data_IF_162336161820
#
_entry.id   IF_162336161820
#
_cell.length_a   1.000
_cell.length_b   1.000
_cell.length_c   1.000
_cell.angle_alpha   90.00
_cell.angle_beta   90.00
_cell.angle_gamma   90.00
#
_symmetry.space_group_name_H-M   'P 1'
#
loop_
_entity.id
_entity.type
_entity.pdbx_description
1 polymer ?
#
# COMPACT_ATOMS: atom_id res chain seq x y z
N UNK A 1 -11.87 6.21 8.11
CA UNK A 1 -12.83 5.59 6.95
C UNK A 1 -12.83 7.20 6.35
N UNK A 2 -12.54 7.38 4.69
CA UNK A 2 -12.89 8.59 4.38
C UNK A 2 -14.35 9.58 4.36
N UNK A 3 -14.03 10.50 4.78
CA UNK A 3 -14.63 11.80 4.85
C UNK A 3 -15.34 12.24 3.51
N UNK A 4 -16.71 12.31 3.34
CA UNK A 4 -17.02 11.97 2.06
C UNK A 4 -16.92 13.60 1.18
N UNK A 5 -17.51 14.68 1.95
CA UNK A 5 -17.74 15.76 1.29
C UNK A 5 -16.22 16.27 1.45
N UNK A 6 -15.38 15.98 2.61
CA UNK A 6 -13.89 16.73 2.61
C UNK A 6 -13.02 16.05 1.80
N UNK A 7 -13.13 14.48 1.20
CA UNK A 7 -12.27 14.24 0.22
C UNK A 7 -12.93 14.85 -1.13
N UNK A 8 -14.26 15.57 -1.10
CA UNK A 8 -14.65 15.82 -2.47
C UNK A 8 -13.50 17.16 -2.33
N UNK A 9 -13.48 17.94 -1.64
CA UNK A 9 -13.25 19.49 -1.42
C UNK A 9 -11.51 18.79 -1.70
N UNK A 10 -10.84 17.81 -1.04
CA UNK A 10 -9.38 17.69 -1.47
C UNK A 10 -9.23 17.50 -2.67
N UNK A 11 -9.82 16.70 -3.52
CA UNK A 11 -9.91 16.32 -4.90
C UNK A 11 -9.53 17.74 -5.46
N UNK A 12 -10.62 18.49 -5.64
CA UNK A 12 -10.53 19.93 -6.17
C UNK A 12 -9.22 20.71 -5.50
N UNK A 13 -9.08 21.22 -4.01
CA UNK A 13 -7.61 21.66 -3.98
C UNK A 13 -6.38 20.81 -4.67
N UNK A 14 -6.26 19.65 -4.68
CA UNK A 14 -5.65 18.98 -4.71
C UNK A 14 -5.28 18.89 -7.09
N UNK A 15 -6.25 19.30 -7.84
CA UNK A 15 -6.37 19.14 -9.05
C UNK A 15 -5.81 20.90 -9.59
N UNK A 16 -6.28 21.81 -8.09
CA UNK A 16 -5.86 23.30 -8.47
C UNK A 16 -4.44 23.50 -7.98
N UNK A 17 -4.14 22.63 -7.16
CA UNK A 17 -2.21 22.92 -6.93
C UNK A 17 -1.29 22.36 -7.83
N UNK A 18 -2.09 21.20 -8.81
CA UNK A 18 -1.65 20.81 -9.82
C UNK A 18 -2.23 21.69 -10.95
N UNK A 19 -2.73 22.79 -11.16
CA UNK A 19 -2.39 23.94 -11.99
C UNK A 19 -3.91 23.12 -13.18
N UNK A 20 -4.71 22.64 -12.86
CA UNK A 20 -5.83 21.91 -13.60
C UNK A 20 -6.83 23.16 -13.47
N UNK A 21 -7.61 23.28 -14.80
CA UNK A 21 -8.50 24.47 -14.51
C UNK A 21 -9.74 23.26 -15.41
N UNK A 22 -9.31 22.57 -15.94
CA UNK A 22 -10.47 21.21 -16.69
C UNK A 22 -9.58 20.14 -17.11
N UNK A 23 -10.32 19.14 -16.69
CA UNK A 23 -9.89 17.94 -17.09
C UNK A 23 -10.48 16.87 -17.94
N UNK A 24 -9.66 17.02 -19.12
CA UNK A 24 -10.58 16.57 -20.52
C UNK A 24 -11.39 16.94 -20.98
N UNK A 25 -11.51 18.73 -20.64
CA UNK A 25 -12.32 19.50 -21.28
C UNK A 25 -13.74 19.60 -20.55
N UNK A 26 -13.77 18.67 -19.04
CA UNK A 26 -14.41 18.84 -18.20
C UNK A 26 -14.18 20.12 -16.99
N UNK A 27 -15.27 20.90 -16.57
CA UNK A 27 -14.66 21.82 -15.43
C UNK A 27 -14.77 20.97 -14.21
N UNK A 28 -14.24 22.01 -13.41
CA UNK A 28 -13.72 21.04 -11.99
C UNK A 28 -15.06 21.25 -11.24
N UNK A 29 -16.05 22.11 -11.15
CA UNK A 29 -17.29 22.09 -10.46
C UNK A 29 -18.06 20.55 -10.81
N UNK A 30 -17.81 20.43 -12.81
CA UNK A 30 -18.68 19.34 -12.84
C UNK A 30 -17.91 18.08 -12.60
N UNK A 31 -16.53 18.32 -12.60
CA UNK A 31 -15.96 16.95 -11.50
C UNK A 31 -16.71 16.54 -10.37
N UNK A 32 -16.32 17.73 -9.47
CA UNK A 32 -17.02 17.54 -8.14
C UNK A 32 -18.50 16.93 -7.64
N UNK A 33 -19.28 17.35 -8.78
CA UNK A 33 -20.34 16.60 -8.89
C UNK A 33 -20.26 15.50 -9.56
N UNK A 34 -19.65 15.16 -10.95
CA UNK A 34 -19.70 13.44 -10.81
C UNK A 34 -18.98 12.67 -9.69
N UNK A 35 -17.84 13.24 -9.13
CA UNK A 35 -17.27 12.61 -8.04
C UNK A 35 -18.51 12.50 -6.78
N UNK A 36 -19.31 13.31 -6.37
CA UNK A 36 -20.04 13.44 -5.38
C UNK A 36 -21.11 12.57 -5.82
N UNK A 37 -21.90 12.27 -6.87
CA UNK A 37 -22.59 10.84 -7.14
C UNK A 37 -22.38 9.63 -7.21
N UNK A 38 -20.97 9.61 -7.40
CA UNK A 38 -20.06 7.87 -7.23
C UNK A 38 -19.85 7.84 -6.26
N UNK A 39 -19.98 8.67 -5.06
CA UNK A 39 -19.01 8.62 -3.53
C UNK A 39 -20.61 8.17 -2.60
N UNK A 40 -21.32 9.55 -2.80
CA UNK A 40 -22.50 9.84 -2.27
C UNK A 40 -23.81 8.42 -2.58
N UNK A 41 -23.88 8.32 -3.80
CA UNK A 41 -25.19 7.75 -4.52
C UNK A 41 -24.85 5.63 -4.12
N UNK A 42 -24.08 5.55 -3.29
CA UNK A 42 -23.46 4.13 -3.33
C UNK A 42 -24.22 3.60 -2.27
N UNK A 43 -25.37 2.10 -3.07
CA UNK A 43 -26.14 1.67 -2.26
C UNK A 43 -26.23 -0.08 -2.50
N UNK A 44 -25.90 -0.72 -1.14
CA UNK A 44 -26.37 -1.90 -1.41
C UNK A 44 -26.84 -2.66 -0.72
N UNK A 45 -27.43 -3.98 -1.00
CA UNK A 45 -28.48 -4.36 -0.76
C UNK A 45 -27.71 -5.78 0.08
N UNK A 46 -28.05 -6.37 0.84
CA UNK A 46 -27.29 -7.33 2.35
C UNK A 46 -28.89 -7.86 2.90
N UNK A 47 -29.31 -8.93 3.55
CA UNK A 47 -30.18 -9.35 4.17
C UNK A 47 -31.13 -9.14 3.77
N UNK A 48 -31.80 -8.85 2.25
CA UNK A 48 -33.22 -7.91 1.96
C UNK A 48 -33.05 -6.27 2.42
N UNK A 49 -32.40 -5.98 2.82
CA UNK A 49 -32.02 -4.35 3.50
C UNK A 49 -31.18 -3.67 2.52
N UNK A 50 -31.83 -2.17 2.07
CA UNK A 50 -31.26 -1.41 1.56
C UNK A 50 -30.04 -0.12 2.32
N UNK A 51 -28.75 -0.46 2.56
CA UNK A 51 -27.80 0.11 3.15
C UNK A 51 -27.28 1.11 2.03
N UNK A 52 -27.32 2.41 2.34
CA UNK A 52 -26.67 3.44 1.86
C UNK A 52 -25.24 3.62 2.54
N UNK A 53 -24.29 3.89 2.04
CA UNK A 53 -22.74 4.53 2.32
C UNK A 53 -22.93 5.43 2.68
N UNK A 54 -22.24 5.82 4.01
CA UNK A 54 -22.37 7.35 4.75
C UNK A 54 -21.21 7.64 4.49
N UNK A 55 -19.78 6.60 4.87
CA UNK A 55 -18.44 7.21 5.35
C UNK A 55 -17.43 6.25 4.18
N UNK A 56 -16.60 6.98 3.44
CA UNK A 56 -15.88 5.67 2.22
C UNK A 56 -16.64 6.22 0.91
N UNK A 57 -15.85 5.44 0.22
CA UNK A 57 -16.83 5.00 -0.74
C UNK A 57 -16.84 3.13 -1.26
N UNK A 58 -17.63 2.80 -2.25
CA UNK A 58 -17.64 1.68 -2.37
C UNK A 58 -15.95 0.78 -2.57
N UNK A 59 -15.62 -0.78 -2.44
CA UNK A 59 -14.76 -1.52 -2.66
C UNK A 59 -14.53 -1.63 -3.69
N UNK A 60 -13.66 -1.39 -4.55
CA UNK A 60 -13.82 -2.33 -5.62
C UNK A 60 -13.90 -1.18 -7.11
N UNK A 61 -14.31 0.26 -6.50
CA UNK A 61 -13.98 1.19 -7.17
C UNK A 61 -13.09 2.03 -7.72
N UNK A 62 -12.33 2.26 -8.92
CA UNK A 62 -11.66 2.54 -9.35
C UNK A 62 -10.92 4.29 -9.04
N UNK A 63 -12.07 4.72 -8.62
CA UNK A 63 -12.27 6.33 -8.10
C UNK A 63 -11.97 6.25 -6.82
N UNK A 64 -12.67 5.67 -6.72
CA UNK A 64 -12.51 5.80 -4.43
C UNK A 64 -11.20 5.29 -4.08
N UNK A 65 -10.35 4.20 -4.62
CA UNK A 65 -8.94 3.95 -4.63
C UNK A 65 -8.11 5.42 -4.87
N UNK A 66 -8.61 6.62 -5.74
CA UNK A 66 -7.73 7.46 -6.75
C UNK A 66 -7.92 8.76 -5.75
N UNK A 67 -9.28 8.79 -5.10
CA UNK A 67 -9.88 9.44 -4.18
C UNK A 67 -9.17 9.83 -2.75
N UNK A 68 -8.73 8.39 -2.63
CA UNK A 68 -8.00 7.65 -1.21
C UNK A 68 -6.71 8.26 -1.07
N UNK A 69 -6.01 7.88 -2.85
CA UNK A 69 -4.72 8.20 -2.72
C UNK A 69 -4.59 10.21 -2.79
N UNK A 70 -5.94 10.88 -3.20
CA UNK A 70 -5.18 12.21 -3.34
C UNK A 70 -5.90 12.71 -1.45
N UNK A 71 -6.40 12.04 -1.10
CA UNK A 71 -7.04 12.48 0.65
C UNK A 71 -5.88 12.55 1.31
N UNK A 72 -4.55 11.04 1.20
CA UNK A 72 -3.73 10.54 1.63
C UNK A 72 -2.67 11.79 1.49
N UNK A 73 -2.60 12.01 0.36
CA UNK A 73 -1.40 13.03 -0.24
C UNK A 73 -1.52 14.48 0.36
N UNK A 74 -2.91 14.88 0.86
CA UNK A 74 -2.70 15.80 1.73
C UNK A 74 -2.39 15.78 3.14
N UNK A 75 -2.90 14.40 3.71
CA UNK A 75 -2.28 14.17 5.36
C UNK A 75 -1.26 14.04 5.07
N UNK A 76 -0.37 12.84 4.02
CA UNK A 76 0.62 12.85 4.33
C UNK A 76 1.85 13.96 4.04
N UNK A 77 1.41 15.28 3.95
CA UNK A 77 2.56 16.32 3.42
C UNK A 77 3.66 16.58 4.46
N UNK A 78 3.12 16.79 5.59
CA UNK A 78 4.25 16.85 7.21
C UNK A 78 5.52 15.69 7.20
N UNK A 79 4.98 14.15 6.51
CA UNK A 79 6.04 13.33 6.74
C UNK A 79 6.68 13.23 5.79
N UNK A 80 6.37 13.85 4.15
CA UNK A 80 7.19 13.84 3.07
C UNK A 80 8.20 14.86 3.87
N UNK A 81 7.77 16.03 3.57
CA UNK A 81 8.33 17.23 3.64
C UNK A 81 9.50 16.72 4.89
N UNK A 82 9.42 16.46 5.66
CA UNK A 82 10.13 15.82 6.67
C UNK A 82 11.54 14.73 6.36
N UNK A 83 11.19 13.82 5.66
CA UNK A 83 12.10 12.96 5.22
C UNK A 83 12.69 13.84 3.89
N UNK A 84 11.93 14.39 2.86
CA UNK A 84 12.87 14.93 2.26
C UNK A 84 14.13 16.55 2.46
N UNK A 85 13.69 16.51 3.62
CA UNK A 85 15.13 17.42 4.84
C UNK A 85 15.95 16.43 5.04
N UNK A 86 15.54 15.60 5.53
CA UNK A 86 16.77 14.86 6.60
C UNK A 86 17.20 13.68 5.46
N UNK A 87 16.83 13.56 4.15
CA UNK A 87 17.54 12.20 3.14
C UNK A 87 16.70 10.91 3.84
N UNK A 88 16.06 11.13 4.50
CA UNK A 88 15.18 9.45 5.05
C UNK A 88 14.30 9.00 4.03
N UNK A 89 14.03 7.66 3.83
CA UNK A 89 12.93 7.26 2.88
C UNK A 89 11.97 7.62 3.21
N UNK A 90 10.71 7.56 2.47
CA UNK A 90 9.12 7.27 2.82
C UNK A 90 8.55 7.00 1.84
N UNK A 91 7.96 5.89 1.94
CA UNK A 91 7.23 5.31 0.74
C UNK A 91 5.76 5.13 1.22
N UNK A 92 4.69 5.09 0.46
CA UNK A 92 3.10 4.25 0.53
C UNK A 92 2.69 3.88 -0.33
N UNK A 93 2.32 2.54 0.07
CA UNK A 93 1.53 1.69 -1.36
C UNK A 93 0.04 1.18 -0.47
N UNK A 94 -0.53 2.28 -1.24
CA UNK A 94 -2.77 2.64 -0.94
C UNK A 94 -2.34 2.95 0.79
N UNK A 95 -2.72 1.59 1.50
CA UNK A 95 -2.52 1.79 3.49
C UNK A 95 -1.65 1.69 4.16
N UNK A 96 -0.71 0.68 3.53
CA UNK A 96 0.91 0.48 4.14
C UNK A 96 1.75 1.79 4.38
N UNK A 97 2.39 2.19 4.99
CA UNK A 97 3.53 3.06 4.84
C UNK A 97 4.60 2.27 5.18
N UNK A 98 6.03 2.91 4.71
CA UNK A 98 7.01 2.71 5.13
C UNK A 98 7.77 3.92 5.19
N UNK A 99 8.49 3.99 6.59
CA UNK A 99 9.65 5.31 6.49
C UNK A 99 10.56 4.52 7.30
N UNK A 100 12.17 5.34 7.02
CA UNK A 100 13.33 5.38 8.10
C UNK A 100 13.58 6.20 8.79
N UNK A 101 14.18 5.97 9.98
CA UNK A 101 14.57 7.43 10.96
C UNK A 101 15.82 7.16 11.17
N UNK A 102 16.50 8.32 11.48
CA UNK A 102 18.11 8.79 11.76
C UNK A 102 18.14 8.96 13.04
N UNK A 103 17.03 10.00 13.75
CA UNK A 103 16.77 10.38 14.98
C UNK A 103 16.50 9.06 16.01
N UNK A 104 16.67 9.77 17.37
CA UNK A 104 15.79 8.84 18.31
C UNK A 104 14.75 8.36 18.20
N UNK A 105 14.37 7.21 18.43
CA UNK A 105 13.31 6.55 18.59
C UNK A 105 11.88 6.95 19.46
N UNK A 106 12.35 7.76 20.44
CA UNK A 106 11.28 8.44 21.28
C UNK A 106 11.18 9.87 20.12
N UNK A 107 11.91 10.32 19.57
CA UNK A 107 11.17 11.68 18.61
C UNK A 107 10.09 10.51 17.51
N UNK A 108 10.74 9.99 16.91
CA UNK A 108 10.07 9.04 16.32
C UNK A 108 8.65 8.70 16.54
N UNK A 109 8.10 8.06 18.03
CA UNK A 109 7.41 8.23 18.55
C UNK A 109 6.45 9.20 18.77
N UNK A 110 6.88 10.25 18.96
CA UNK A 110 6.26 11.37 19.34
C UNK A 110 5.50 12.03 17.95
N UNK A 111 6.26 12.01 16.97
CA UNK A 111 6.26 12.10 15.46
C UNK A 111 4.68 11.22 15.27
N UNK A 112 5.03 9.88 15.17
CA UNK A 112 3.61 9.43 14.79
C UNK A 112 2.54 9.48 15.74
N UNK A 113 2.75 9.41 17.42
CA UNK A 113 1.92 9.69 17.90
C UNK A 113 0.81 11.31 17.76
N UNK A 114 1.99 12.11 17.65
CA UNK A 114 0.63 13.73 17.17
C UNK A 114 0.68 13.66 15.41
N UNK A 115 0.86 12.42 14.79
CA UNK A 115 0.17 12.14 13.74
C UNK A 115 -1.00 11.65 13.40
N UNK A 116 -1.41 10.40 14.71
CA UNK A 116 -2.64 10.07 15.13
C UNK A 116 -3.65 11.24 15.45
N UNK A 117 -2.86 12.42 15.88
CA UNK A 117 -4.11 13.48 16.05
C UNK A 117 -4.45 14.64 14.64
N UNK A 118 -3.81 14.52 13.19
CA UNK A 118 -3.68 15.33 12.50
C UNK A 118 -5.36 15.18 11.88
N UNK A 119 -5.58 14.10 12.11
CA UNK A 119 -7.44 13.68 11.32
C UNK A 119 -8.11 12.43 12.38
N UNK A 120 -9.28 12.91 12.61
CA UNK A 120 -10.33 11.85 13.09
C UNK A 120 -10.06 10.55 12.58
N UNK A 121 -10.74 10.53 11.61
CA UNK A 121 -10.65 9.62 10.89
C UNK A 121 -9.72 8.95 9.93
N UNK A 122 -8.51 8.85 10.59
CA UNK A 122 -7.04 8.20 10.13
C UNK A 122 -6.47 7.91 11.70
N UNK A 123 -6.18 6.53 11.57
CA UNK A 123 -5.49 5.95 12.66
C UNK A 123 -4.27 5.20 11.99
N UNK A 124 -3.08 5.97 12.44
CA UNK A 124 -1.86 4.86 12.16
C UNK A 124 -1.77 3.81 13.58
N UNK A 125 -1.82 2.41 12.78
CA UNK A 125 -1.49 1.18 14.08
C UNK A 125 0.72 1.47 13.08
N UNK A 126 1.56 1.49 14.13
CA UNK A 126 2.64 1.59 13.79
C UNK A 126 3.73 0.34 14.61
N UNK A 127 4.82 0.37 13.90
CA UNK A 127 5.76 -0.95 14.59
C UNK A 127 7.10 -0.77 14.29
N UNK A 128 8.17 -0.25 15.27
CA UNK A 128 9.18 0.40 15.07
C UNK A 128 10.29 -0.76 15.52
N UNK A 129 11.25 -1.23 14.58
CA UNK A 129 12.04 -1.85 14.68
C UNK A 129 13.15 -2.21 13.68
N UNK A 130 14.26 -2.82 13.60
CA UNK A 130 15.32 -3.28 12.79
C UNK A 130 14.95 -3.22 11.84
N UNK A 131 14.26 -4.33 11.67
CA UNK A 131 13.34 -5.72 10.88
C UNK A 131 12.16 -5.58 10.93
N UNK A 132 11.93 -5.19 9.65
CA UNK A 132 10.11 -5.09 10.13
C UNK A 132 9.90 -5.69 8.34
N UNK A 133 8.39 -6.55 8.10
CA UNK A 133 8.03 -6.95 6.66
C UNK A 133 7.41 -5.61 6.51
N UNK A 134 7.11 -5.46 4.78
CA UNK A 134 6.69 -4.34 4.09
C UNK A 134 6.32 -5.14 2.91
N UNK A 135 4.95 -5.27 2.68
CA UNK A 135 4.16 -6.10 1.99
C UNK A 135 5.10 -7.90 1.72
N UNK A 136 5.35 -8.01 0.42
CA UNK A 136 6.28 -9.06 0.50
C UNK A 136 7.57 -8.95 0.37
N UNK A 137 8.34 -8.04 1.17
CA UNK A 137 9.89 -8.05 1.34
C UNK A 137 10.16 -7.63 3.46
N UNK A 138 11.17 -8.44 3.88
CA UNK A 138 11.48 -8.27 4.56
C UNK A 138 12.93 -6.96 4.74
N UNK A 139 12.73 -6.12 5.69
CA UNK A 139 13.72 -4.85 5.73
C UNK A 139 14.02 -4.92 6.71
N UNK A 140 15.74 -4.90 6.95
CA UNK A 140 16.63 -4.97 8.31
C UNK A 140 17.96 -3.92 7.65
N UNK A 141 17.74 -3.16 8.74
CA UNK A 141 18.69 -2.23 8.93
C UNK A 141 20.37 -2.61 9.58
N UNK A 142 20.94 -2.78 9.36
CA UNK A 142 21.88 -3.20 9.01
C UNK A 142 23.57 -1.85 9.39
N UNK A 143 23.31 -1.20 9.98
CA UNK A 143 23.87 -0.19 10.53
C UNK A 143 24.20 1.04 9.41
N UNK A 144 23.14 0.78 9.44
CA UNK A 144 22.86 2.48 7.99
C UNK A 144 22.37 1.87 6.60
N UNK A 145 22.77 0.55 6.48
CA UNK A 145 22.48 -0.32 5.26
C UNK A 145 21.65 -0.82 5.32
N UNK A 146 20.04 -0.49 4.63
CA UNK A 146 19.16 -1.20 4.13
C UNK A 146 19.02 -2.64 3.29
N UNK A 147 19.19 -3.99 3.96
CA UNK A 147 18.93 -5.02 3.20
C UNK A 147 17.81 -5.69 3.10
N UNK A 148 17.22 -6.03 1.95
CA UNK A 148 15.94 -6.75 1.57
C UNK A 148 16.53 -7.82 1.31
N UNK A 149 15.16 -8.71 1.73
CA UNK A 149 15.23 -9.74 1.11
C UNK A 149 13.56 -10.44 1.13
N UNK A 150 13.06 -11.84 0.46
CA UNK A 150 11.78 -12.34 0.80
C UNK A 150 10.94 -12.25 1.86
N UNK A 151 9.63 -12.11 2.21
CA UNK A 151 9.39 -11.93 3.34
C UNK A 151 7.91 -12.88 3.55
N UNK A 152 8.11 -13.98 3.81
CA UNK A 152 7.10 -15.04 3.86
C UNK A 152 5.82 -14.77 5.36
N UNK A 153 4.76 -14.61 5.41
CA UNK A 153 4.38 -14.17 6.36
C UNK A 153 4.00 -15.73 6.65
N UNK A 154 3.83 -15.43 8.29
CA UNK A 154 4.09 -16.61 9.11
C UNK A 154 2.75 -17.81 8.58
N UNK A 155 1.59 -17.31 8.63
CA UNK A 155 0.31 -17.94 7.87
C UNK A 155 0.23 -18.33 6.48
N UNK A 156 1.36 -18.11 5.89
CA UNK A 156 1.50 -18.59 4.43
C UNK A 156 1.57 -19.67 4.20
N UNK A 157 0.62 -20.64 3.66
CA UNK A 157 0.89 -21.66 3.28
C UNK A 157 1.99 -21.68 1.82
N UNK A 158 2.53 -22.94 1.52
CA UNK A 158 3.72 -22.82 0.86
C UNK A 158 2.65 -23.62 -0.50
N UNK A 159 1.74 -23.41 -0.88
CA UNK A 159 0.55 -24.00 -1.54
C UNK A 159 0.96 -23.14 -3.18
N UNK A 160 1.49 -24.06 -4.12
CA UNK A 160 1.59 -23.64 -5.28
C UNK A 160 0.69 -24.35 -6.31
N UNK A 161 0.33 -24.12 -7.54
CA UNK A 161 -0.18 -24.78 -8.51
C UNK A 161 0.37 -26.30 -8.71
N UNK A 162 -0.25 -27.57 -8.44
CA UNK A 162 0.40 -29.17 -8.37
C UNK A 162 0.74 -29.36 -9.61
N UNK A 163 1.89 -30.13 -9.95
CA UNK A 163 2.46 -30.28 -11.15
C UNK A 163 1.19 -31.54 -12.08
N UNK A 164 0.61 -32.01 -11.28
CA UNK A 164 -0.33 -32.94 -12.16
C UNK A 164 -1.55 -32.21 -12.31
N UNK A 165 -2.08 -30.96 -11.97
CA UNK A 165 -2.71 -30.28 -12.66
C UNK A 165 -3.53 -30.25 -13.84
N UNK A 166 -4.46 -30.02 -14.31
CA UNK A 166 -4.93 -29.88 -15.90
C UNK A 166 -4.38 -28.06 -15.91
N UNK A 167 -3.66 -28.06 -15.50
CA UNK A 167 -3.51 -26.13 -16.31
C UNK A 167 -2.11 -26.49 -17.38
N UNK A 168 -2.02 -25.28 -18.24
CA UNK A 168 -1.18 -25.41 -19.39
C UNK A 168 0.31 -24.93 -18.88
N UNK A 169 1.68 -25.79 -19.28
CA UNK A 169 2.83 -26.04 -18.62
C UNK A 169 3.17 -25.05 -18.53
N UNK A 170 2.93 -23.43 -19.29
CA UNK A 170 3.49 -22.56 -19.28
C UNK A 170 3.12 -21.64 -17.73
N UNK A 171 2.03 -22.26 -17.28
CA UNK A 171 1.35 -21.60 -16.00
C UNK A 171 2.73 -22.10 -15.06
N UNK A 172 2.90 -23.71 -14.69
CA UNK A 172 4.38 -23.99 -13.67
C UNK A 172 5.22 -23.28 -13.99
N UNK A 173 5.87 -23.35 -15.14
CA UNK A 173 7.04 -22.41 -15.82
C UNK A 173 6.84 -21.11 -15.23
N UNK A 174 5.91 -20.50 -15.16
CA UNK A 174 5.69 -19.22 -15.07
C UNK A 174 6.06 -18.58 -13.29
N UNK A 175 5.47 -19.87 -12.49
CA UNK A 175 5.46 -19.54 -11.08
C UNK A 175 6.78 -19.75 -10.83
N UNK A 176 7.81 -20.87 -11.77
CA UNK A 176 9.20 -21.01 -11.01
C UNK A 176 9.62 -19.88 -11.54
N UNK A 177 9.54 -18.98 -12.64
CA UNK A 177 10.42 -17.94 -13.22
C UNK A 177 9.92 -16.88 -12.43
N UNK A 178 8.89 -16.74 -11.78
CA UNK A 178 8.09 -15.43 -10.94
C UNK A 178 8.52 -15.75 -9.87
N UNK A 179 8.92 -16.26 -9.36
CA UNK A 179 9.57 -16.96 -8.05
C UNK A 179 10.59 -16.37 -7.97
N UNK A 180 11.70 -16.86 -8.62
CA UNK A 180 13.09 -16.98 -8.68
C UNK A 180 13.41 -15.53 -9.04
N UNK A 181 12.75 -14.70 -10.06
CA UNK A 181 12.90 -13.27 -10.25
C UNK A 181 12.60 -12.46 -9.18
N UNK A 182 11.51 -12.52 -8.50
CA UNK A 182 10.95 -12.32 -6.99
C UNK A 182 12.50 -12.39 -6.15
N UNK A 183 12.65 -13.29 -5.93
CA UNK A 183 13.85 -13.54 -5.25
C UNK A 183 14.68 -12.91 -5.79
N UNK A 184 15.20 -12.67 -6.92
CA UNK A 184 16.64 -11.79 -7.39
C UNK A 184 16.24 -10.78 -6.95
N UNK A 185 15.57 -10.15 -7.70
CA UNK A 185 14.52 -8.38 -7.17
C UNK A 185 14.94 -8.14 -5.68
N UNK A 186 13.98 -8.90 -4.96
CA UNK A 186 13.84 -8.64 -3.65
C UNK A 186 15.21 -9.27 -2.59
N UNK A 187 16.22 -10.14 -3.02
CA UNK A 187 17.17 -9.94 -2.24
C UNK A 187 18.50 -9.06 -1.92
N UNK A 188 18.75 -8.55 -1.58
CA UNK A 188 19.98 -7.78 -1.19
C UNK A 188 21.47 -8.19 -1.55
N UNK A 189 21.55 -9.66 -1.00
CA UNK A 189 22.78 -10.69 -0.72
C UNK A 189 22.31 -11.77 -1.72
N UNK A 190 23.65 -12.24 -1.72
CA UNK A 190 23.76 -14.02 -2.20
C UNK A 190 23.59 -14.95 -1.43
N UNK A 191 23.51 -14.60 -0.04
CA UNK A 191 22.87 -15.81 0.52
C UNK A 191 21.37 -15.36 1.05
N UNK A 192 21.02 -14.27 0.49
CA UNK A 192 19.27 -14.28 1.25
C UNK A 192 18.77 -14.64 -0.44
N UNK A 193 19.43 -14.36 -1.38
CA UNK A 193 19.05 -14.87 -2.42
C UNK A 193 18.61 -16.65 -2.47
N UNK A 194 20.02 -16.99 -2.12
CA UNK A 194 20.25 -18.49 -1.65
C UNK A 194 19.17 -19.55 -1.02
N UNK A 195 18.91 -18.70 0.11
CA UNK A 195 18.25 -18.69 0.74
C UNK A 195 16.52 -19.30 0.38
N UNK A 196 16.28 -17.88 -0.60
CA UNK A 196 15.41 -18.06 -1.27
C UNK A 196 15.20 -19.39 -2.04
N UNK A 197 15.78 -19.64 -2.92
CA UNK A 197 16.17 -20.33 -3.90
C UNK A 197 15.47 -21.81 -3.27
N UNK A 198 16.32 -22.23 -2.33
CA UNK A 198 16.38 -23.24 -1.56
C UNK A 198 14.73 -23.61 -0.87
N UNK A 199 14.21 -22.55 -0.78
CA UNK A 199 12.45 -22.67 -0.04
C UNK A 199 11.73 -22.63 -0.96
N UNK A 200 11.77 -22.03 -2.96
CA UNK A 200 11.27 -22.25 -3.40
C UNK A 200 11.34 -23.86 -4.20
N UNK A 201 12.73 -24.34 -4.14
CA UNK A 201 12.86 -25.77 -4.72
C UNK A 201 12.04 -26.60 -3.74
N UNK A 202 12.20 -26.47 -2.31
CA UNK A 202 11.41 -26.99 -1.24
C UNK A 202 9.93 -26.99 -1.58
N UNK A 203 9.41 -25.66 -2.04
CA UNK A 203 8.16 -25.86 -2.08
C UNK A 203 7.24 -26.35 -3.21
N UNK A 204 8.21 -26.43 -4.23
CA UNK A 204 8.19 -27.01 -6.12
C UNK A 204 7.88 -28.48 -5.46
N UNK A 205 9.31 -29.32 -4.79
CA UNK A 205 8.35 -30.42 -4.62
C UNK A 205 7.24 -31.00 -3.40
N UNK A 206 7.09 -30.17 -2.29
CA UNK A 206 6.18 -30.57 -1.33
C UNK A 206 4.73 -30.65 -2.08
N UNK A 207 4.47 -29.74 -3.34
CA UNK A 207 3.33 -29.52 -4.20
C UNK A 207 3.26 -30.64 -5.37
N UNK A 208 4.31 -31.44 -5.68
CA UNK A 208 4.58 -32.52 -6.53
C UNK A 208 4.76 -31.92 -7.72
#
# INVERSE_FOLDING_TARGET
MLPQEEALDILIEFLHVHGYTKVKGISLDTIRILAAIVLQENVCVYNNKIYKQMLGGAMGSSFTLTLANIFMWKWQKEFVRRQDISGEFYGRYIDDIFMTWNKSENELRKLLDAANSWHPNIKLEYKISKSLPFLDVLLTNSNGILLTSVYHKPAAEPYVVPFISDHPRHVFINVIQTSLARAARYSSTLEAFNHEQRYIQLTLLYNG
#
